data_IF_905558245461
#
_entry.id   IF_905558245461
#
_cell.length_a   1.000
_cell.length_b   1.000
_cell.length_c   1.000
_cell.angle_alpha   90.00
_cell.angle_beta   90.00
_cell.angle_gamma   90.00
#
_symmetry.space_group_name_H-M   'P 1'
#
loop_
_entity.id
_entity.type
_entity.pdbx_description
1 polymer ?
#
# COMPACT_ATOMS: atom_id res chain seq x y z
N UNK A 1 8.53 -40.55 42.91
CA UNK A 1 7.61 -39.24 43.06
C UNK A 1 9.04 -38.27 43.14
N UNK A 2 9.32 -37.80 41.89
CA UNK A 2 10.62 -36.87 41.46
C UNK A 2 10.50 -35.78 42.37
N UNK A 3 11.98 -35.14 42.94
CA UNK A 3 12.10 -34.43 43.46
C UNK A 3 11.92 -32.93 43.03
N UNK A 4 12.10 -31.94 43.82
CA UNK A 4 12.20 -30.82 43.56
C UNK A 4 13.37 -29.90 43.50
N UNK A 5 13.91 -30.05 42.05
CA UNK A 5 15.40 -29.66 41.64
C UNK A 5 15.00 -28.85 40.52
N UNK A 6 15.53 -27.65 39.93
CA UNK A 6 15.75 -26.60 39.01
C UNK A 6 14.22 -26.14 38.50
N UNK A 7 14.43 -24.67 39.76
CA UNK A 7 13.98 -23.88 38.98
C UNK A 7 14.21 -22.57 39.02
N UNK A 8 14.69 -21.73 38.24
CA UNK A 8 15.27 -20.66 38.15
C UNK A 8 16.74 -20.10 38.72
N UNK A 9 17.22 -21.02 37.65
CA UNK A 9 19.07 -19.93 37.56
C UNK A 9 19.43 -20.00 36.00
N UNK A 10 18.70 -20.59 35.13
CA UNK A 10 19.29 -20.30 33.94
C UNK A 10 18.54 -19.67 32.80
N UNK A 11 17.68 -18.80 33.33
CA UNK A 11 17.43 -17.48 32.20
C UNK A 11 17.84 -16.29 32.84
N UNK A 12 18.92 -15.51 32.38
CA UNK A 12 19.22 -14.03 32.46
C UNK A 12 19.14 -13.20 31.73
N UNK A 13 19.84 -11.84 31.72
CA UNK A 13 19.48 -10.59 30.75
C UNK A 13 20.10 -10.97 29.59
N UNK A 14 19.47 -11.08 27.95
CA UNK A 14 20.20 -10.56 26.71
C UNK A 14 19.87 -9.33 26.16
N UNK A 15 21.05 -8.83 25.45
CA UNK A 15 21.05 -7.79 25.02
C UNK A 15 21.59 -8.00 23.55
N UNK A 16 21.44 -7.35 22.21
CA UNK A 16 21.46 -6.97 21.18
C UNK A 16 21.85 -5.86 20.51
N UNK A 17 22.94 -4.93 21.35
CA UNK A 17 23.60 -3.92 20.84
C UNK A 17 24.08 -4.29 19.05
N UNK A 18 23.61 -2.99 18.37
CA UNK A 18 23.72 -3.14 16.52
C UNK A 18 24.58 -1.89 16.63
N UNK A 19 25.21 -1.13 17.13
CA UNK A 19 26.06 -0.25 17.48
C UNK A 19 26.97 0.34 18.11
N UNK A 20 27.90 0.54 18.30
CA UNK A 20 28.56 1.38 19.26
C UNK A 20 28.21 2.51 19.84
N UNK A 21 27.24 2.51 20.93
CA UNK A 21 26.29 3.93 21.46
C UNK A 21 26.62 4.34 22.70
N UNK A 22 26.02 5.13 23.16
CA UNK A 22 25.57 5.12 24.87
C UNK A 22 25.30 3.72 25.54
N UNK A 23 24.15 3.40 24.07
CA UNK A 23 23.60 1.99 24.76
C UNK A 23 24.42 0.73 24.62
N UNK A 24 25.58 0.45 24.26
CA UNK A 24 26.86 -0.52 24.59
C UNK A 24 27.73 0.16 26.08
N UNK A 25 27.19 1.32 26.36
CA UNK A 25 28.25 2.07 27.86
C UNK A 25 26.85 1.44 28.81
N UNK A 26 25.80 1.37 28.35
CA UNK A 26 24.51 0.84 29.60
C UNK A 26 24.83 -0.77 29.60
N UNK A 27 24.63 -1.43 28.75
CA UNK A 27 24.45 -2.94 28.18
C UNK A 27 26.44 -3.17 29.38
N UNK A 28 27.19 -2.37 29.15
CA UNK A 28 28.66 -2.89 30.02
C UNK A 28 28.61 -2.72 31.30
N UNK A 29 27.86 -1.69 31.85
CA UNK A 29 27.55 -1.47 33.42
C UNK A 29 27.03 -2.16 33.96
N UNK A 30 25.59 -2.97 33.07
CA UNK A 30 25.45 -3.92 34.08
C UNK A 30 26.14 -5.30 33.54
N UNK A 31 26.87 -5.87 32.66
CA UNK A 31 27.52 -6.76 32.63
C UNK A 31 28.81 -6.59 33.61
N UNK A 32 29.07 -5.32 34.07
CA UNK A 32 29.95 -5.09 34.94
C UNK A 32 29.57 -5.40 36.61
N UNK A 33 27.80 -5.47 36.53
CA UNK A 33 27.42 -6.15 38.37
C UNK A 33 27.25 -7.16 38.31
N UNK A 34 26.02 -7.60 39.58
CA UNK A 34 25.79 -9.04 39.99
C UNK A 34 24.98 -9.68 38.80
N UNK A 35 24.64 -8.71 37.87
CA UNK A 35 23.39 -9.64 36.81
C UNK A 35 24.04 -10.26 35.76
N UNK A 36 23.72 -11.47 35.51
CA UNK A 36 24.00 -12.00 34.19
C UNK A 36 23.73 -11.65 32.82
N UNK A 37 24.58 -10.71 32.17
CA UNK A 37 23.97 -10.30 30.71
C UNK A 37 24.99 -11.08 30.12
N UNK A 38 23.95 -11.85 28.98
CA UNK A 38 24.30 -12.40 27.30
C UNK A 38 24.02 -11.40 26.50
N UNK A 39 25.24 -10.97 25.45
CA UNK A 39 25.36 -10.32 24.11
C UNK A 39 25.69 -11.08 23.58
N UNK A 40 24.63 -11.28 22.12
CA UNK A 40 24.89 -12.17 21.11
C UNK A 40 24.96 -11.58 19.91
N UNK A 41 25.14 -10.48 19.96
CA UNK A 41 25.07 -9.37 18.79
C UNK A 41 27.27 -9.40 18.47
N UNK A 42 27.13 -8.96 17.20
CA UNK A 42 28.38 -8.92 16.61
C UNK A 42 29.20 -7.28 17.51
N UNK A 43 28.37 -6.54 18.22
CA UNK A 43 28.99 -5.74 19.10
C UNK A 43 30.11 -6.18 20.26
N UNK A 44 29.11 -6.90 20.89
CA UNK A 44 29.63 -7.34 22.54
C UNK A 44 30.26 -8.41 22.42
N UNK A 45 28.99 -9.54 21.94
CA UNK A 45 29.55 -10.87 21.51
C UNK A 45 30.40 -11.32 22.80
N UNK A 46 29.68 -11.72 23.91
CA UNK A 46 30.11 -11.84 25.29
C UNK A 46 30.02 -13.28 25.20
N UNK A 47 28.16 -14.28 24.34
CA UNK A 47 27.96 -15.81 24.83
C UNK A 47 28.03 -16.15 23.61
N UNK A 48 27.31 -17.19 24.02
CA UNK A 48 27.09 -17.91 22.50
C UNK A 48 25.60 -18.58 22.80
N UNK A 49 24.73 -18.16 21.88
CA UNK A 49 23.61 -18.14 21.58
C UNK A 49 23.02 -19.65 22.05
N UNK A 50 21.51 -20.32 23.48
CA UNK A 50 21.57 -21.22 23.77
C UNK A 50 21.23 -22.12 23.09
N UNK A 51 21.53 -23.65 23.42
CA UNK A 51 21.75 -24.36 22.43
C UNK A 51 20.39 -24.86 21.69
N UNK A 52 20.13 -25.17 20.23
CA UNK A 52 19.10 -25.65 19.54
C UNK A 52 18.33 -24.40 19.15
N UNK A 53 18.39 -23.21 19.38
CA UNK A 53 17.96 -21.27 18.98
C UNK A 53 18.57 -21.29 17.82
N UNK A 54 17.56 -20.83 16.74
CA UNK A 54 17.59 -20.21 15.59
C UNK A 54 17.81 -19.06 15.72
N UNK A 55 19.13 -18.18 15.60
CA UNK A 55 19.48 -17.18 15.93
C UNK A 55 19.63 -16.20 14.99
N UNK A 56 18.83 -16.55 13.59
CA UNK A 56 18.05 -15.26 12.61
C UNK A 56 16.56 -15.43 12.61
N UNK A 57 16.12 -15.90 13.92
CA UNK A 57 14.81 -15.19 14.40
C UNK A 57 15.44 -15.19 15.96
N UNK A 58 15.37 -13.41 16.21
CA UNK A 58 15.70 -12.82 17.35
C UNK A 58 14.18 -13.34 18.61
N UNK A 59 13.49 -13.46 18.16
CA UNK A 59 12.07 -14.18 19.54
C UNK A 59 12.03 -15.18 19.93
N UNK A 60 12.64 -16.60 19.02
CA UNK A 60 13.32 -17.28 19.67
C UNK A 60 14.19 -17.28 20.41
N UNK A 61 15.32 -16.38 20.62
CA UNK A 61 16.64 -15.93 21.57
C UNK A 61 15.87 -15.60 23.25
N UNK A 62 15.15 -14.36 22.19
CA UNK A 62 14.45 -13.66 23.49
C UNK A 62 13.41 -14.59 24.39
N UNK A 63 12.85 -15.70 23.85
CA UNK A 63 12.03 -16.65 24.71
C UNK A 63 13.04 -17.41 25.68
N UNK A 64 14.36 -17.68 25.57
CA UNK A 64 15.04 -18.37 26.87
C UNK A 64 15.44 -17.14 27.57
N UNK A 65 14.99 -15.97 27.81
CA UNK A 65 15.37 -15.13 28.89
C UNK A 65 14.48 -14.44 29.46
N UNK A 66 14.46 -14.41 30.52
CA UNK A 66 13.40 -13.20 31.63
C UNK A 66 13.42 -12.25 31.28
N UNK A 67 14.45 -11.23 30.58
CA UNK A 67 14.92 -9.87 30.22
C UNK A 67 15.53 -9.64 28.89
N UNK A 68 14.96 -9.06 28.82
CA UNK A 68 15.63 -8.12 27.47
C UNK A 68 15.98 -6.52 27.31
N UNK A 69 17.46 -6.46 26.83
CA UNK A 69 17.46 -4.65 27.18
C UNK A 69 17.05 -4.24 25.88
N UNK A 70 16.05 -4.03 26.13
CA UNK A 70 15.39 -3.05 24.94
C UNK A 70 15.81 -1.77 24.88
N UNK A 71 16.92 -1.18 24.70
CA UNK A 71 18.03 0.11 24.71
C UNK A 71 17.55 0.36 22.62
N UNK A 72 17.11 1.21 22.87
CA UNK A 72 17.21 2.41 21.84
C UNK A 72 18.47 3.01 21.39
N UNK A 73 18.43 3.77 20.33
CA UNK A 73 20.10 4.24 19.74
C UNK A 73 20.02 5.31 20.15
N UNK A 74 19.09 6.28 20.60
CA UNK A 74 18.97 7.47 21.03
C UNK A 74 18.16 7.64 22.16
N UNK A 75 18.11 9.09 22.91
CA UNK A 75 17.11 9.29 23.43
C UNK A 75 16.19 10.62 22.86
N UNK A 76 15.02 10.16 22.29
CA UNK A 76 13.90 11.52 21.80
C UNK A 76 12.95 11.09 22.50
N UNK A 77 11.75 12.03 22.35
CA UNK A 77 10.40 11.87 22.75
C UNK A 77 10.05 11.05 21.35
N UNK A 78 8.83 10.16 21.82
CA UNK A 78 8.44 9.69 20.52
C UNK A 78 9.17 8.34 19.85
N UNK A 79 10.54 8.25 19.72
CA UNK A 79 11.64 7.37 19.37
C UNK A 79 11.32 5.96 20.30
N UNK A 80 10.34 5.31 19.36
CA UNK A 80 10.35 3.76 20.18
C UNK A 80 10.00 3.00 19.07
N UNK A 81 10.89 1.87 18.89
CA UNK A 81 10.93 0.96 17.77
C UNK A 81 10.15 -0.39 17.86
N UNK A 82 10.50 -1.42 16.53
CA UNK A 82 10.13 -2.84 17.26
C UNK A 82 10.92 -3.66 18.24
N UNK A 83 11.83 -2.81 19.00
CA UNK A 83 12.50 -3.38 20.42
C UNK A 83 11.74 -3.85 20.66
N UNK A 84 10.71 -2.41 21.31
CA UNK A 84 10.08 -2.57 22.60
C UNK A 84 8.86 -3.50 22.41
N UNK A 85 8.33 -3.96 21.04
CA UNK A 85 7.03 -4.63 20.95
C UNK A 85 7.12 -6.07 20.71
N UNK A 86 8.48 -5.89 20.53
CA UNK A 86 9.58 -7.73 19.53
C UNK A 86 9.27 -8.27 21.26
N UNK A 87 9.27 -7.71 22.42
CA UNK A 87 9.99 -8.71 23.73
C UNK A 87 7.86 -8.70 24.48
N UNK A 88 7.29 -7.78 24.23
CA UNK A 88 6.12 -8.52 24.30
C UNK A 88 5.53 -9.59 23.81
N UNK A 89 5.81 -9.88 22.43
CA UNK A 89 5.56 -11.07 21.49
C UNK A 89 6.47 -12.08 21.96
N UNK A 90 7.45 -11.75 22.28
CA UNK A 90 8.40 -13.14 22.71
C UNK A 90 8.67 -13.52 24.14
N UNK A 91 7.15 -12.69 25.16
CA UNK A 91 7.18 -12.79 25.98
C UNK A 91 8.19 -12.94 27.97
N UNK A 92 9.32 -11.85 26.92
CA UNK A 92 10.04 -12.03 27.91
C UNK A 92 9.92 -9.97 28.43
N UNK A 93 10.51 -9.71 29.78
CA UNK A 93 10.38 -8.26 30.16
C UNK A 93 11.59 -7.46 29.69
N UNK A 94 10.97 -6.33 28.69
CA UNK A 94 11.62 -5.53 28.25
C UNK A 94 12.24 -4.50 29.37
N UNK A 95 13.34 -4.38 29.41
CA UNK A 95 14.27 -3.16 30.36
C UNK A 95 14.73 -2.12 29.24
N UNK A 96 14.04 -1.13 29.74
CA UNK A 96 13.83 -0.25 28.54
C UNK A 96 14.87 1.61 28.83
N UNK A 97 15.42 1.66 28.24
CA UNK A 97 16.13 2.54 27.75
C UNK A 97 15.97 3.65 26.30
N UNK A 98 15.54 4.68 26.40
CA UNK A 98 14.91 5.40 25.22
C UNK A 98 14.10 6.38 25.43
N UNK A 99 13.18 6.66 24.30
CA UNK A 99 12.16 7.80 24.39
C UNK A 99 11.93 8.55 25.93
N UNK A 100 11.62 9.20 26.38
CA UNK A 100 11.78 9.74 27.59
C UNK A 100 9.98 10.26 27.85
N UNK A 101 8.94 10.09 27.06
CA UNK A 101 7.18 9.86 27.14
C UNK A 101 7.40 8.26 26.88
N UNK A 102 8.15 7.23 26.74
CA UNK A 102 7.86 6.11 26.67
C UNK A 102 6.18 5.36 27.11
N UNK A 103 6.11 5.72 27.95
CA UNK A 103 5.27 5.50 29.46
C UNK A 103 3.80 5.34 28.48
N UNK A 104 3.26 7.14 28.24
CA UNK A 104 2.46 7.42 27.40
C UNK A 104 2.26 6.62 26.17
N UNK A 105 3.05 6.31 25.68
CA UNK A 105 2.85 5.32 24.39
C UNK A 105 2.42 3.90 24.77
N UNK A 106 2.66 2.92 25.83
CA UNK A 106 2.65 1.80 26.56
C UNK A 106 1.19 1.95 26.70
N UNK A 107 0.89 2.83 27.95
CA UNK A 107 -0.55 3.31 28.50
C UNK A 107 -0.11 2.55 30.12
N UNK A 108 -1.60 2.31 30.20
CA UNK A 108 -1.60 1.29 31.91
C UNK A 108 -0.98 0.05 31.69
N UNK A 109 -0.14 -0.67 31.04
CA UNK A 109 0.56 -1.93 30.69
C UNK A 109 1.62 -1.87 31.89
N UNK A 110 1.64 -2.69 32.79
CA UNK A 110 2.17 -3.17 34.14
C UNK A 110 3.34 -4.12 33.16
N UNK A 111 3.97 -3.95 32.72
CA UNK A 111 5.09 -4.87 31.54
C UNK A 111 6.15 -4.56 31.59
N UNK A 112 6.44 -3.26 31.45
CA UNK A 112 8.10 -3.18 31.78
C UNK A 112 9.15 -2.63 32.92
N UNK A 113 9.99 -2.47 32.40
CA UNK A 113 11.32 -1.93 33.80
C UNK A 113 11.77 -1.02 32.87
N UNK A 114 11.51 0.28 33.54
CA UNK A 114 12.09 1.15 33.04
C UNK A 114 13.68 1.57 33.48
N UNK A 115 14.41 1.96 32.90
CA UNK A 115 16.03 2.04 33.14
C UNK A 115 15.99 3.27 34.65
N UNK A 116 15.45 4.53 33.69
CA UNK A 116 14.87 6.03 34.21
C UNK A 116 14.51 5.71 35.68
N UNK A 117 13.62 4.58 36.16
CA UNK A 117 13.12 4.80 37.20
C UNK A 117 14.05 4.48 38.70
N UNK A 118 15.66 3.81 38.34
CA UNK A 118 16.20 4.00 38.99
C UNK A 118 17.37 4.72 39.18
N UNK A 119 17.97 5.42 40.37
CA UNK A 119 18.85 6.23 40.63
C UNK A 119 20.55 5.78 39.89
N UNK A 120 20.51 4.74 39.70
CA UNK A 120 22.02 4.13 39.10
C UNK A 120 21.44 2.56 38.90
N UNK A 121 22.62 2.67 37.62
CA UNK A 121 22.79 0.88 37.08
C UNK A 121 22.67 -0.13 38.08
N UNK A 122 23.40 0.08 39.37
CA UNK A 122 23.43 -1.05 40.24
C UNK A 122 22.49 -1.29 40.85
N UNK A 123 21.59 0.04 41.46
CA UNK A 123 19.74 -0.30 42.22
C UNK A 123 18.73 -1.20 40.88
N UNK A 124 19.13 -0.84 39.24
CA UNK A 124 18.60 -1.18 38.61
C UNK A 124 19.12 -2.70 38.68
N UNK A 125 20.36 -3.32 38.63
CA UNK A 125 20.74 -4.40 38.65
C UNK A 125 20.27 -5.53 39.93
N UNK A 126 20.15 -4.65 41.00
CA UNK A 126 19.81 -5.45 42.72
C UNK A 126 18.21 -5.41 41.96
N UNK A 127 17.38 -4.66 41.72
CA UNK A 127 15.99 -4.72 41.11
C UNK A 127 15.86 -6.23 40.08
N UNK A 128 16.47 -6.17 38.93
CA UNK A 128 16.62 -7.55 38.28
C UNK A 128 16.61 -8.66 39.06
N UNK A 129 17.18 -8.64 39.79
CA UNK A 129 17.81 -9.74 40.88
C UNK A 129 16.30 -10.16 41.49
N UNK A 130 16.13 -9.12 42.46
CA UNK A 130 14.87 -9.12 43.03
C UNK A 130 13.66 -9.71 42.44
N UNK A 131 13.43 -9.20 41.19
CA UNK A 131 12.53 -9.64 39.86
C UNK A 131 12.51 -11.25 39.42
N UNK A 132 13.78 -11.28 39.44
CA UNK A 132 14.05 -13.39 39.15
C UNK A 132 14.48 -14.04 40.09
N UNK A 133 14.19 -13.59 41.42
CA UNK A 133 13.95 -14.30 42.13
C UNK A 133 12.77 -14.76 43.22
N UNK A 134 11.65 -13.71 43.04
CA UNK A 134 10.46 -13.83 43.07
C UNK A 134 9.74 -13.83 42.00
N UNK A 135 8.97 -15.42 42.14
CA UNK A 135 8.26 -15.66 41.20
C UNK A 135 6.86 -14.60 40.82
N UNK A 136 6.26 -14.53 41.77
CA UNK A 136 4.84 -13.23 42.18
C UNK A 136 5.35 -12.23 41.21
N UNK A 137 6.75 -11.16 41.87
CA UNK A 137 6.71 -10.29 41.09
C UNK A 137 6.96 -10.73 39.54
N UNK A 138 8.11 -11.84 39.20
CA UNK A 138 7.65 -11.60 37.98
C UNK A 138 6.59 -11.82 37.39
N UNK A 139 5.81 -12.52 37.68
CA UNK A 139 4.79 -12.83 37.36
C UNK A 139 3.46 -11.37 37.35
N UNK A 140 3.57 -10.56 38.35
CA UNK A 140 2.57 -9.59 37.88
C UNK A 140 3.04 -8.53 36.43
N UNK A 141 4.34 -8.67 36.04
CA UNK A 141 4.51 -8.25 35.16
C UNK A 141 4.04 -9.04 33.61
N UNK A 142 3.49 -10.07 33.54
CA UNK A 142 2.68 -10.79 32.73
C UNK A 142 1.14 -10.53 32.89
N UNK A 143 0.64 -10.50 33.97
CA UNK A 143 -0.79 -9.88 34.15
C UNK A 143 -1.36 -8.99 33.17
N UNK A 144 -0.84 -8.20 32.28
CA UNK A 144 -1.39 -7.74 30.90
C UNK A 144 -1.98 -8.39 29.94
N UNK A 145 -1.32 -10.01 29.91
CA UNK A 145 -1.86 -10.66 28.92
C UNK A 145 -3.11 -11.22 28.93
N UNK A 146 -3.77 -10.90 29.88
CA UNK A 146 -5.30 -11.48 30.58
C UNK A 146 -6.05 -10.08 30.13
N UNK A 147 -5.50 -8.69 29.68
CA UNK A 147 -6.22 -7.67 30.10
C UNK A 147 -6.55 -6.89 28.77
N UNK A 148 -7.82 -6.41 28.76
CA UNK A 148 -7.74 -5.99 27.09
C UNK A 148 -6.75 -4.71 27.28
N UNK A 149 -5.79 -5.26 26.05
CA UNK A 149 -4.64 -4.02 25.89
C UNK A 149 -5.22 -2.13 25.30
N UNK A 150 -4.62 -1.36 26.03
CA UNK A 150 -5.20 0.02 25.79
C UNK A 150 -4.62 -0.13 24.11
N UNK A 151 -5.87 0.96 23.53
CA UNK A 151 -5.87 1.72 22.36
C UNK A 151 -4.10 1.98 21.82
N UNK A 152 -3.80 2.88 22.61
CA UNK A 152 -2.40 3.52 22.44
C UNK A 152 -1.77 2.31 22.06
N UNK A 153 -1.50 1.36 23.10
CA UNK A 153 -0.53 0.35 22.53
C UNK A 153 -0.84 -0.66 21.33
N UNK A 154 -2.17 -0.41 21.14
CA UNK A 154 -2.28 -1.58 19.40
C UNK A 154 -1.92 -0.66 18.67
N UNK A 155 -2.30 0.93 18.83
CA UNK A 155 -2.11 2.01 17.23
C UNK A 155 -0.56 1.61 17.25
N UNK A 156 0.60 1.77 18.56
CA UNK A 156 1.57 2.01 18.49
C UNK A 156 2.66 0.26 18.12
N UNK A 157 2.36 -0.68 18.22
CA UNK A 157 2.57 -2.24 18.22
C UNK A 157 2.51 -2.29 16.79
N UNK A 158 1.21 -2.00 16.38
CA UNK A 158 0.73 -2.27 14.58
C UNK A 158 1.70 -1.48 13.78
N UNK A 159 1.91 -0.17 13.91
CA UNK A 159 2.23 0.88 13.28
C UNK A 159 3.88 0.44 13.04
N UNK A 160 4.53 -0.54 14.32
CA UNK A 160 6.03 -1.00 13.74
C UNK A 160 6.19 -2.60 13.47
N UNK A 161 5.08 -3.27 12.81
CA UNK A 161 5.12 -3.87 12.60
C UNK A 161 5.69 -4.47 11.21
N UNK A 162 5.39 -3.45 10.17
CA UNK A 162 5.68 -3.07 8.99
C UNK A 162 6.85 -2.69 8.68
N UNK A 163 7.88 -3.20 8.04
CA UNK A 163 9.43 -2.15 7.94
C UNK A 163 8.89 -0.62 6.74
N UNK A 164 9.81 0.34 7.33
CA UNK A 164 9.42 1.37 6.51
C UNK A 164 9.72 1.15 4.77
N UNK A 165 10.62 0.40 4.66
CA UNK A 165 10.52 0.01 3.01
C UNK A 165 9.86 -0.94 2.44
N UNK A 166 9.03 -1.44 3.34
CA UNK A 166 7.83 -2.38 2.94
C UNK A 166 6.69 -1.46 2.84
N UNK A 167 6.50 -0.39 3.75
CA UNK A 167 5.74 0.64 3.28
C UNK A 167 6.07 1.49 2.06
N UNK A 168 7.39 1.82 1.64
CA UNK A 168 7.51 2.56 1.09
C UNK A 168 7.17 1.98 -0.52
N UNK A 169 7.51 0.40 -0.16
CA UNK A 169 7.51 -0.38 -1.30
C UNK A 169 6.13 -0.68 -2.21
N UNK A 170 4.88 -0.89 -0.44
CA UNK A 170 3.42 -0.48 -1.04
C UNK A 170 3.15 0.93 -1.70
N UNK A 171 3.50 1.83 -1.18
CA UNK A 171 3.56 3.09 -1.89
C UNK A 171 3.57 3.26 -3.09
N UNK A 172 5.00 3.16 -3.25
CA UNK A 172 5.16 3.13 -4.63
C UNK A 172 4.53 2.52 -5.58
N UNK A 173 4.19 1.53 -5.08
CA UNK A 173 3.16 0.16 -5.91
C UNK A 173 1.74 1.10 -6.09
N UNK A 174 1.19 1.76 -5.02
CA UNK A 174 0.08 2.10 -5.13
C UNK A 174 0.22 3.56 -5.86
N UNK A 175 0.68 4.00 -6.10
CA UNK A 175 0.92 5.21 -6.82
C UNK A 175 1.44 4.81 -8.20
N UNK A 176 2.23 4.13 -8.40
CA UNK A 176 2.42 3.27 -9.99
C UNK A 176 1.22 2.60 -10.23
N UNK A 177 0.40 1.90 -9.93
CA UNK A 177 -1.06 1.91 -10.52
C UNK A 177 -1.96 2.39 -9.88
N UNK A 178 -2.23 3.19 -10.00
CA UNK A 178 -2.91 4.32 -9.27
C UNK A 178 -4.12 3.83 -8.28
N UNK A 179 -3.84 3.24 -7.33
CA UNK A 179 -4.24 2.54 -6.28
C UNK A 179 -4.67 3.93 -5.11
N UNK A 180 -5.62 3.90 -4.32
CA UNK A 180 -5.59 4.76 -2.87
C UNK A 180 -4.71 4.08 -1.78
N UNK A 181 -4.65 5.14 -1.16
CA UNK A 181 -3.36 4.74 0.10
C UNK A 181 -4.10 5.07 1.35
N UNK A 182 -3.51 4.49 2.48
CA UNK A 182 -4.32 5.06 4.04
C UNK A 182 -3.06 5.71 4.63
N UNK A 183 -3.20 6.97 4.67
CA UNK A 183 -1.90 7.62 5.44
C UNK A 183 -1.62 6.87 6.87
N UNK A 184 -2.71 6.62 7.37
CA UNK A 184 -2.61 6.34 8.86
C UNK A 184 -2.53 5.00 9.21
N UNK A 185 -2.52 3.97 8.06
CA UNK A 185 -2.59 2.29 8.11
C UNK A 185 -1.09 2.21 7.78
N UNK A 186 -0.61 2.86 6.96
CA UNK A 186 0.63 2.76 5.89
C UNK A 186 -0.05 1.68 4.69
N UNK A 187 -1.09 1.48 4.09
CA UNK A 187 -1.85 0.29 3.69
C UNK A 187 -2.26 0.98 2.01
N UNK A 188 -2.07 0.00 1.28
CA UNK A 188 -2.96 0.04 -0.49
C UNK A 188 -4.56 -0.04 0.01
N UNK A 189 -5.34 1.01 -0.08
CA UNK A 189 -6.71 0.98 -0.36
C UNK A 189 -7.20 0.46 -1.77
N UNK A 190 -8.29 -0.03 -1.87
CA UNK A 190 -8.96 -0.73 -3.25
C UNK A 190 -9.42 0.88 -3.94
N UNK A 191 -9.37 0.59 -5.06
CA UNK A 191 -9.94 1.86 -5.78
C UNK A 191 -11.32 1.96 -5.91
N UNK A 192 -12.48 2.86 -6.06
CA UNK A 192 -14.08 2.88 -5.40
C UNK A 192 -14.43 3.07 -6.88
N UNK A 193 -13.43 2.89 -7.79
CA UNK A 193 -14.42 2.34 -9.09
C UNK A 193 -13.54 0.97 -9.92
N UNK A 194 -14.36 0.58 -10.16
CA UNK A 194 -13.47 -1.13 -10.62
C UNK A 194 -12.83 -0.40 -12.48
N UNK A 195 -11.33 -1.11 -12.09
CA UNK A 195 -10.52 -0.91 -13.43
C UNK A 195 -10.46 -2.31 -14.08
N UNK A 196 -11.26 -2.92 -14.15
CA UNK A 196 -11.42 -4.20 -14.76
C UNK A 196 -12.26 -3.30 -16.29
N UNK A 197 -11.99 -4.09 -17.46
CA UNK A 197 -12.09 -4.25 -18.56
C UNK A 197 -13.36 -5.17 -18.57
N UNK A 198 -14.57 -4.76 -18.74
CA UNK A 198 -15.71 -5.69 -18.70
C UNK A 198 -16.12 -5.61 -20.36
N UNK A 199 -16.38 -6.26 -21.31
CA UNK A 199 -17.52 -6.48 -22.40
C UNK A 199 -18.48 -7.13 -22.39
N UNK A 200 -19.39 -7.02 -23.24
CA UNK A 200 -20.88 -7.42 -23.34
C UNK A 200 -21.05 -7.14 -25.10
N UNK A 201 -21.16 -8.35 -25.65
CA UNK A 201 -21.35 -8.47 -27.37
C UNK A 201 -20.53 -7.74 -27.84
N UNK A 202 -18.97 -7.86 -27.28
CA UNK A 202 -17.91 -6.77 -28.09
C UNK A 202 -18.07 -5.04 -27.90
N UNK A 203 -19.32 -4.51 -26.86
CA UNK A 203 -18.88 -3.41 -26.57
C UNK A 203 -18.43 -3.74 -24.92
N UNK A 204 -17.90 -2.29 -24.73
CA UNK A 204 -17.56 -2.03 -23.39
C UNK A 204 -18.43 -1.78 -22.02
N UNK A 205 -18.39 -2.19 -21.28
CA UNK A 205 -19.49 -2.23 -19.95
C UNK A 205 -18.95 -1.57 -18.84
N UNK A 206 -17.30 -1.64 -18.71
CA UNK A 206 -16.74 -1.20 -17.72
C UNK A 206 -15.45 -0.87 -18.65
N UNK A 207 -14.49 0.38 -17.69
CA UNK A 207 -14.80 1.24 -16.97
C UNK A 207 -15.94 2.59 -17.33
N UNK A 208 -16.34 2.50 -18.34
CA UNK A 208 -17.77 3.75 -18.63
C UNK A 208 -18.54 2.15 -19.81
N UNK A 209 -19.70 2.79 -19.90
CA UNK A 209 -20.57 1.72 -20.98
C UNK A 209 -20.75 2.71 -22.43
N UNK A 210 -19.52 2.12 -23.43
CA UNK A 210 -19.79 2.94 -24.92
C UNK A 210 -20.73 2.61 -25.66
N UNK A 211 -21.46 3.25 -26.25
CA UNK A 211 -22.09 3.42 -27.81
C UNK A 211 -21.45 4.30 -28.48
N UNK A 212 -21.95 3.45 -29.65
CA UNK A 212 -21.49 4.41 -30.98
C UNK A 212 -22.61 4.91 -32.00
N UNK A 213 -22.05 6.34 -32.62
CA UNK A 213 -23.72 7.05 -32.93
C UNK A 213 -22.82 7.96 -34.66
N UNK A 214 -23.23 7.84 -35.28
CA UNK A 214 -22.70 8.69 -36.26
C UNK A 214 -23.28 10.48 -36.10
N UNK A 215 -23.02 11.15 -37.32
CA UNK A 215 -23.36 12.77 -37.32
C UNK A 215 -24.57 12.90 -37.14
N UNK A 216 -25.41 12.54 -37.83
CA UNK A 216 -27.11 12.30 -37.39
C UNK A 216 -27.16 12.36 -36.14
N UNK A 217 -26.91 11.99 -35.22
CA UNK A 217 -27.26 11.25 -33.88
C UNK A 217 -27.93 10.06 -34.39
N UNK A 218 -27.88 9.23 -35.08
CA UNK A 218 -28.52 7.98 -34.89
C UNK A 218 -27.37 7.03 -34.57
N UNK A 219 -27.86 5.98 -33.75
CA UNK A 219 -26.85 5.29 -33.16
C UNK A 219 -26.64 3.82 -34.33
N UNK A 220 -25.30 3.37 -34.00
CA UNK A 220 -24.46 2.29 -35.46
C UNK A 220 -24.48 1.14 -34.47
N UNK A 221 -24.78 0.99 -33.38
CA UNK A 221 -24.99 -0.59 -33.14
C UNK A 221 -25.11 -1.06 -32.03
N UNK A 222 -25.85 -2.08 -31.45
CA UNK A 222 -26.84 -3.12 -30.75
C UNK A 222 -26.57 -3.30 -29.06
N UNK A 223 -26.39 -2.09 -28.19
CA UNK A 223 -26.45 -2.52 -26.80
C UNK A 223 -27.76 -2.04 -26.20
N UNK A 224 -28.69 -2.78 -26.10
CA UNK A 224 -30.24 -2.76 -25.27
C UNK A 224 -30.00 -2.92 -24.04
N UNK A 225 -29.52 -2.23 -23.20
CA UNK A 225 -28.98 -1.99 -21.57
C UNK A 225 -30.21 -1.41 -21.24
N UNK A 226 -30.67 -3.11 -20.00
CA UNK A 226 -31.75 -2.15 -19.00
C UNK A 226 -30.52 -1.83 -17.34
N UNK A 227 -31.01 -0.63 -17.16
CA UNK A 227 -30.29 0.02 -15.77
C UNK A 227 -29.88 -1.27 -14.62
N UNK A 228 -30.51 -1.86 -14.79
CA UNK A 228 -29.93 -3.28 -13.52
C UNK A 228 -28.48 -3.49 -14.02
N UNK A 229 -28.09 -3.76 -15.08
CA UNK A 229 -27.19 -4.29 -15.81
C UNK A 229 -25.97 -3.74 -15.14
N UNK A 230 -26.22 -2.25 -14.99
CA UNK A 230 -25.06 -1.13 -14.90
C UNK A 230 -24.44 -1.28 -13.45
N UNK A 231 -25.10 -1.92 -12.31
CA UNK A 231 -24.45 -2.05 -11.59
C UNK A 231 -24.33 -3.27 -10.84
N UNK A 232 -24.34 -4.36 -11.84
CA UNK A 232 -23.43 -5.45 -11.44
C UNK A 232 -22.70 -6.14 -12.68
N UNK A 233 -22.06 -5.35 -13.14
CA UNK A 233 -21.29 -5.88 -14.27
C UNK A 233 -19.47 -6.46 -14.08
N UNK A 234 -19.63 -6.03 -12.74
CA UNK A 234 -17.97 -6.68 -11.96
C UNK A 234 -17.96 -8.13 -11.68
N UNK A 235 -18.86 -9.01 -12.23
CA UNK A 235 -17.88 -10.26 -11.71
C UNK A 235 -18.91 -11.40 -12.56
N UNK A 236 -19.05 -10.80 -14.13
CA UNK A 236 -19.43 -11.96 -15.18
C UNK A 236 -18.86 -11.66 -16.57
N UNK A 237 -17.97 -10.87 -17.08
CA UNK A 237 -18.00 -10.27 -17.87
C UNK A 237 -16.18 -9.14 -17.89
N UNK A 238 -15.21 -9.82 -17.11
CA UNK A 238 -14.00 -9.54 -17.54
C UNK A 238 -13.21 -9.84 -18.38
N UNK A 239 -12.60 -8.75 -19.11
CA UNK A 239 -11.50 -9.71 -20.33
C UNK A 239 -10.06 -9.36 -19.24
N UNK A 240 -9.51 -10.51 -19.78
CA UNK A 240 -8.14 -11.47 -19.26
C UNK A 240 -6.99 -9.99 -19.59
N UNK A 241 -6.61 -9.92 -18.54
CA UNK A 241 -5.46 -8.46 -18.95
C UNK A 241 -4.23 -8.88 -19.84
N UNK A 242 -4.21 -8.03 -20.32
CA UNK A 242 -2.66 -8.21 -21.60
C UNK A 242 -3.60 -8.41 -22.70
N UNK A 243 -5.18 -9.03 -22.68
CA UNK A 243 -6.24 -9.30 -23.94
C UNK A 243 -6.75 -8.25 -24.60
N UNK A 244 -6.86 -8.74 -26.01
CA UNK A 244 -7.21 -7.66 -26.93
C UNK A 244 -8.89 -8.16 -27.76
N UNK A 245 -9.47 -7.48 -28.07
CA UNK A 245 -11.20 -7.71 -28.08
C UNK A 245 -11.26 -6.81 -29.89
N UNK A 246 -11.70 -7.19 -30.74
CA UNK A 246 -11.90 -6.32 -31.95
C UNK A 246 -13.27 -6.41 -32.22
N UNK A 247 -13.34 -5.24 -33.12
CA UNK A 247 -15.10 -5.40 -33.31
C UNK A 247 -15.17 -4.63 -34.43
N UNK A 248 -16.49 -4.27 -35.36
CA UNK A 248 -17.04 -3.23 -35.89
C UNK A 248 -17.38 -2.39 -35.89
N UNK A 249 -17.74 -1.34 -36.03
CA UNK A 249 -18.37 0.05 -35.47
C UNK A 249 -18.86 -0.11 -36.39
N UNK A 250 -20.79 -0.41 -36.13
CA UNK A 250 -21.81 -0.28 -37.05
C UNK A 250 -21.50 -1.17 -38.73
N UNK A 251 -22.21 -0.42 -39.76
CA UNK A 251 -22.00 -1.18 -40.99
C UNK A 251 -20.61 -0.17 -41.36
N UNK A 252 -19.79 -0.04 -41.36
CA UNK A 252 -18.65 0.37 -41.76
C UNK A 252 -17.57 -0.21 -41.98
N UNK A 253 -16.52 0.42 -42.06
CA UNK A 253 -15.55 -0.03 -42.59
C UNK A 253 -14.08 -0.08 -41.02
N UNK A 254 -15.01 0.84 -40.41
CA UNK A 254 -14.04 1.60 -38.90
C UNK A 254 -13.84 0.21 -38.10
N UNK A 255 -13.17 -0.40 -37.40
CA UNK A 255 -12.32 -0.95 -36.60
C UNK A 255 -11.99 -0.54 -35.38
N UNK A 256 -12.61 -0.99 -34.14
CA UNK A 256 -12.12 -0.69 -32.57
C UNK A 256 -11.82 -1.65 -31.91
N UNK A 257 -10.78 -1.44 -31.80
CA UNK A 257 -9.78 -2.90 -30.47
C UNK A 257 -9.42 -2.07 -29.34
N UNK A 258 -9.78 -2.92 -28.28
CA UNK A 258 -9.90 -2.71 -27.21
C UNK A 258 -8.18 -3.50 -26.69
N UNK A 259 -8.28 -2.70 -25.32
CA UNK A 259 -6.99 -3.34 -24.31
C UNK A 259 -7.16 -3.18 -23.53
N UNK A 260 -6.77 -4.20 -22.62
CA UNK A 260 -6.82 -4.26 -20.89
C UNK A 260 -5.71 -4.17 -20.08
N UNK A 261 -4.64 -3.60 -19.60
CA UNK A 261 -3.64 -3.96 -19.30
C UNK A 261 -3.37 -3.09 -17.78
N UNK A 262 -2.86 -3.36 -16.94
CA UNK A 262 -2.25 -2.89 -15.72
C UNK A 262 -3.85 -1.84 -14.73
N UNK A 263 -4.85 -2.29 -15.45
CA UNK A 263 -5.69 -1.24 -14.61
C UNK A 263 -6.40 -0.12 -15.69
N UNK A 264 -5.67 -0.12 -16.57
CA UNK A 264 -6.02 0.77 -18.18
C UNK A 264 -7.05 0.03 -18.93
N UNK A 265 -7.70 0.79 -19.53
CA UNK A 265 -8.22 0.11 -20.69
C UNK A 265 -7.76 1.35 -22.53
N UNK A 266 -6.95 0.64 -23.19
CA UNK A 266 -7.03 1.71 -24.50
C UNK A 266 -8.35 1.17 -25.51
N UNK A 267 -8.82 2.25 -25.84
CA UNK A 267 -9.50 2.02 -27.28
C UNK A 267 -8.71 2.24 -28.52
N UNK A 268 -8.40 1.69 -29.68
CA UNK A 268 -7.86 2.33 -30.82
C UNK A 268 -8.58 1.78 -32.03
N UNK A 269 -9.14 3.11 -32.85
CA UNK A 269 -10.02 2.75 -33.79
C UNK A 269 -9.17 3.29 -34.97
N UNK A 270 -9.28 2.89 -36.15
CA UNK A 270 -8.64 2.94 -37.17
C UNK A 270 -9.98 2.16 -38.70
N UNK A 271 -9.54 2.35 -39.47
CA UNK A 271 -9.89 2.34 -41.07
C UNK A 271 -10.53 3.39 -41.57
N UNK A 272 -11.32 3.63 -42.45
CA UNK A 272 -11.58 4.77 -43.55
C UNK A 272 -13.17 4.69 -42.97
N UNK A 273 -13.40 6.16 -42.90
CA UNK A 273 -14.31 7.20 -42.65
C UNK A 273 -14.96 8.15 -43.38
N UNK A 274 -16.33 8.60 -43.93
CA UNK A 274 -16.44 9.92 -44.75
C UNK A 274 -17.08 10.58 -44.11
N UNK A 275 -17.90 9.98 -42.77
CA UNK A 275 -18.62 10.98 -41.89
C UNK A 275 -17.73 11.12 -40.41
N UNK A 276 -17.88 12.04 -39.51
CA UNK A 276 -17.56 11.93 -38.15
C UNK A 276 -18.12 10.60 -37.10
N UNK A 277 -17.67 10.17 -36.42
CA UNK A 277 -18.62 9.00 -35.98
C UNK A 277 -18.36 9.53 -34.31
N UNK A 278 -19.23 9.39 -33.40
CA UNK A 278 -19.39 9.48 -31.88
C UNK A 278 -19.21 8.15 -31.15
N UNK A 279 -18.27 9.11 -30.08
CA UNK A 279 -18.37 7.66 -29.21
C UNK A 279 -18.61 8.26 -27.94
N UNK A 280 -19.66 7.77 -27.30
CA UNK A 280 -20.17 7.90 -25.78
C UNK A 280 -20.09 7.70 -24.86
N UNK A 281 -19.61 7.81 -23.95
CA UNK A 281 -19.33 6.95 -23.25
C UNK A 281 -19.61 7.46 -21.19
N UNK A 282 -20.68 6.29 -21.04
CA UNK A 282 -21.34 6.64 -19.98
C UNK A 282 -20.78 5.56 -18.53
N UNK A 283 -19.87 7.07 -17.42
CA UNK A 283 -19.26 6.33 -16.32
C UNK A 283 -20.07 6.15 -15.09
N UNK A 284 -19.67 5.08 -13.93
CA UNK A 284 -20.46 5.26 -12.68
C UNK A 284 -19.83 6.50 -12.07
N UNK A 285 -19.33 7.32 -12.48
CA UNK A 285 -19.02 8.64 -11.75
C UNK A 285 -19.63 9.93 -11.80
N UNK A 286 -20.36 10.24 -10.95
CA UNK A 286 -20.73 11.85 -10.80
C UNK A 286 -19.94 12.73 -11.21
N UNK A 287 -19.97 13.89 -12.09
CA UNK A 287 -18.88 14.85 -11.83
C UNK A 287 -19.57 15.99 -12.84
N UNK A 288 -18.39 17.43 -12.31
CA UNK A 288 -19.09 18.82 -12.69
C UNK A 288 -18.89 18.99 -13.85
N UNK A 289 -17.57 19.07 -14.62
CA UNK A 289 -17.20 19.11 -15.62
C UNK A 289 -16.32 18.73 -16.68
N UNK A 290 -15.55 18.57 -17.76
CA UNK A 290 -14.33 17.61 -18.35
C UNK A 290 -13.71 18.55 -17.88
N UNK A 291 -11.93 18.50 -16.98
CA UNK A 291 -10.88 19.65 -16.99
C UNK A 291 -10.14 18.87 -17.83
N UNK A 292 -9.17 19.67 -18.89
CA UNK A 292 -8.40 19.41 -19.53
C UNK A 292 -6.91 20.08 -18.62
N UNK A 293 -6.28 18.58 -18.05
CA UNK A 293 -5.22 18.89 -17.82
C UNK A 293 -3.68 19.24 -18.53
N UNK A 294 -3.60 18.26 -20.27
CA UNK A 294 -3.06 19.06 -20.73
C UNK A 294 -3.44 19.03 -22.35
N UNK A 295 -3.15 19.24 -23.27
CA UNK A 295 -3.82 19.58 -24.65
C UNK A 295 -4.07 17.53 -25.20
N UNK A 296 -3.41 17.00 -24.71
CA UNK A 296 -3.69 15.27 -24.69
C UNK A 296 -4.42 14.28 -23.64
N UNK A 297 -4.70 15.03 -22.67
CA UNK A 297 -5.17 14.76 -21.77
C UNK A 297 -6.75 15.60 -20.81
N UNK A 298 -7.98 15.23 -21.15
CA UNK A 298 -8.92 15.49 -19.93
C UNK A 298 -9.57 14.45 -18.83
N UNK A 299 -9.92 14.83 -17.95
CA UNK A 299 -10.26 14.35 -17.09
C UNK A 299 -12.07 14.70 -16.28
N UNK A 300 -12.67 13.40 -15.75
CA UNK A 300 -13.61 13.99 -15.12
C UNK A 300 -13.41 13.73 -13.67
N UNK A 301 -13.96 14.32 -12.56
CA UNK A 301 -13.24 13.72 -11.18
C UNK A 301 -14.76 13.73 -10.22
N UNK A 302 -14.85 13.10 -9.16
CA UNK A 302 -15.42 13.95 -7.89
C UNK A 302 -14.78 13.88 -6.88
N UNK A 303 -14.97 13.73 -5.63
CA UNK A 303 -14.30 13.86 -4.12
C UNK A 303 -14.04 12.46 -4.18
N UNK A 304 -14.04 11.31 -4.57
CA UNK A 304 -13.24 10.03 -4.39
C UNK A 304 -12.64 9.15 -5.42
N UNK A 305 -12.86 10.06 -6.70
CA UNK A 305 -12.26 9.02 -7.97
C UNK A 305 -12.01 10.04 -9.07
N UNK A 306 -11.38 10.14 -10.46
CA UNK A 306 -11.01 10.76 -11.32
C UNK A 306 -10.88 9.19 -12.41
N UNK A 307 -11.37 9.88 -13.29
CA UNK A 307 -11.24 9.08 -15.09
C UNK A 307 -10.59 10.02 -15.77
N UNK A 308 -9.78 9.68 -15.81
CA UNK A 308 -8.61 10.70 -16.68
C UNK A 308 -8.77 9.91 -18.26
N UNK A 309 -8.43 10.56 -19.76
CA UNK A 309 -8.86 10.30 -21.07
C UNK A 309 -7.78 10.50 -21.71
N UNK A 310 -6.72 9.77 -22.18
CA UNK A 310 -5.63 10.57 -22.97
C UNK A 310 -5.37 9.71 -24.24
N UNK A 311 -5.36 10.92 -25.09
CA UNK A 311 -5.27 10.47 -26.24
C UNK A 311 -3.72 10.46 -27.28
N UNK A 312 -3.87 10.03 -28.31
CA UNK A 312 -2.49 10.22 -28.81
C UNK A 312 -2.59 11.50 -30.17
N UNK A 313 -3.75 12.09 -30.20
CA UNK A 313 -3.56 13.73 -30.57
C UNK A 313 -4.09 14.67 -29.96
N UNK A 314 -4.04 16.06 -29.69
CA UNK A 314 -3.86 17.09 -28.99
C UNK A 314 -5.81 17.10 -29.11
N UNK A 315 -6.31 16.97 -28.44
CA UNK A 315 -7.95 16.77 -27.87
C UNK A 315 -8.58 18.22 -27.92
N UNK A 316 -7.92 19.39 -27.91
CA UNK A 316 -8.35 20.91 -27.89
C UNK A 316 -8.17 20.82 -29.62
N UNK A 317 -9.67 21.13 -30.43
CA UNK A 317 -9.17 20.93 -31.32
C UNK A 317 -9.32 20.09 -33.15
N UNK A 318 -8.42 19.00 -31.87
CA UNK A 318 -8.71 17.68 -32.79
C UNK A 318 -9.96 16.56 -32.21
N UNK A 319 -10.49 16.37 -31.19
CA UNK A 319 -11.49 16.18 -30.73
C UNK A 319 -12.73 17.20 -29.53
N UNK A 320 -13.97 16.55 -30.29
CA UNK A 320 -15.09 17.67 -29.31
C UNK A 320 -15.42 16.96 -27.83
N UNK A 321 -14.99 17.02 -27.28
CA UNK A 321 -15.56 16.66 -25.66
C UNK A 321 -16.85 17.46 -25.36
N UNK A 322 -17.89 16.82 -25.06
CA UNK A 322 -18.92 17.62 -24.02
C UNK A 322 -19.44 15.81 -23.01
N UNK A 323 -19.49 16.86 -21.51
CA UNK A 323 -20.20 15.95 -20.88
C UNK A 323 -21.64 16.58 -20.36
N UNK A 324 -22.13 15.44 -20.18
CA UNK A 324 -23.76 15.27 -20.34
C UNK A 324 -23.85 15.22 -18.84
N UNK A 325 -24.32 16.02 -17.63
CA UNK A 325 -24.29 15.74 -16.31
C UNK A 325 -25.44 15.18 -15.56
N UNK A 326 -26.56 14.90 -16.64
CA UNK A 326 -27.61 14.38 -16.21
C UNK A 326 -27.31 12.52 -16.13
N UNK A 327 -27.01 12.34 -17.49
CA UNK A 327 -26.48 10.98 -17.43
C UNK A 327 -25.08 10.61 -17.39
N UNK A 328 -24.20 11.15 -16.87
CA UNK A 328 -22.72 10.62 -16.29
C UNK A 328 -21.87 10.54 -17.66
N UNK A 329 -22.36 11.34 -18.45
CA UNK A 329 -21.97 10.56 -20.02
C UNK A 329 -20.73 11.71 -20.70
N UNK A 330 -19.84 10.91 -21.17
CA UNK A 330 -18.57 11.81 -22.37
C UNK A 330 -18.42 11.46 -23.55
N UNK A 331 -19.04 12.61 -24.28
CA UNK A 331 -18.36 12.49 -25.68
C UNK A 331 -17.52 12.82 -26.43
N UNK A 332 -17.10 11.69 -27.76
CA UNK A 332 -15.77 12.20 -27.98
C UNK A 332 -16.26 12.16 -29.52
N UNK A 333 -16.27 13.07 -30.54
CA UNK A 333 -16.40 13.18 -31.77
C UNK A 333 -15.09 12.91 -32.66
N UNK A 334 -15.27 11.89 -33.38
CA UNK A 334 -13.74 11.32 -33.98
C UNK A 334 -13.79 11.69 -35.62
N UNK A 335 -13.14 12.33 -35.69
CA UNK A 335 -12.67 13.12 -36.84
C UNK A 335 -11.99 11.93 -38.09
N UNK A 336 -12.62 11.97 -39.13
CA UNK A 336 -11.97 10.96 -40.28
C UNK A 336 -10.59 11.17 -41.10
N UNK A 337 -10.21 12.60 -40.48
CA UNK A 337 -8.55 13.00 -41.06
C UNK A 337 -7.95 12.86 -39.64
N UNK A 338 -8.25 12.30 -38.58
CA UNK A 338 -7.62 12.09 -37.16
C UNK A 338 -7.57 10.40 -36.89
N UNK A 339 -7.76 9.99 -37.69
CA UNK A 339 -7.81 8.58 -38.20
C UNK A 339 -6.18 7.97 -38.33
N UNK A 340 -5.56 6.61 -37.78
CA UNK A 340 -6.67 6.25 -36.77
C UNK A 340 -6.04 6.90 -35.33
N UNK A 341 -6.82 6.67 -34.13
CA UNK A 341 -7.11 7.73 -32.68
C UNK A 341 -6.67 6.39 -31.58
N UNK A 342 -6.07 6.73 -30.95
CA UNK A 342 -6.17 6.04 -29.97
C UNK A 342 -6.29 6.79 -28.55
N UNK A 343 -7.64 6.57 -27.84
CA UNK A 343 -8.16 6.75 -26.71
C UNK A 343 -7.81 5.90 -25.07
N UNK A 344 -7.23 6.26 -24.38
CA UNK A 344 -6.71 6.04 -22.64
C UNK A 344 -7.70 5.85 -21.84
N UNK A 345 -8.48 5.15 -20.95
CA UNK A 345 -8.83 5.36 -20.09
C UNK A 345 -8.27 4.92 -18.82
N UNK A 346 -8.38 5.69 -18.06
CA UNK A 346 -6.97 5.85 -16.86
C UNK A 346 -8.62 5.78 -15.64
N UNK A 347 -8.62 4.94 -14.84
CA UNK A 347 -8.89 5.10 -13.92
C UNK A 347 -8.61 4.84 -12.80
N UNK A 348 -8.39 6.29 -11.62
CA UNK A 348 -7.59 6.22 -10.51
C UNK A 348 -8.69 6.86 -9.39
N UNK A 349 -8.47 6.87 -7.85
CA UNK A 349 -8.91 7.49 -6.82
C UNK A 349 -8.55 8.95 -7.03
N UNK A 350 -9.09 10.05 -6.89
CA UNK A 350 -8.67 11.32 -6.71
C UNK A 350 -7.29 11.28 -5.90
N UNK A 351 -5.97 12.04 -6.00
CA UNK A 351 -5.13 11.44 -5.26
C UNK A 351 -5.52 12.23 -4.11
N UNK A 352 -5.25 11.21 -2.69
CA UNK A 352 -5.28 11.08 -1.33
C UNK A 352 -3.67 11.02 -1.22
N UNK A 353 -2.77 10.71 -1.67
CA UNK A 353 -1.41 10.82 -1.65
C UNK A 353 -1.12 12.13 -0.53
N UNK A 354 -1.53 13.28 -1.33
CA UNK A 354 -1.47 14.51 -1.01
C UNK A 354 -2.59 14.80 -0.22
N UNK A 355 -2.81 15.18 0.90
CA UNK A 355 -4.07 15.51 1.47
C UNK A 355 -3.50 17.09 1.06
N UNK A 356 -4.80 18.44 0.10
CA UNK A 356 -4.38 19.31 0.31
C UNK A 356 -3.45 19.92 -1.18
N UNK A 357 -2.47 18.91 -2.07
CA UNK A 357 -1.73 19.38 -2.78
C UNK A 357 -2.88 19.35 -4.17
N UNK A 358 -2.42 20.58 -5.19
CA UNK A 358 -3.15 20.98 -6.29
C UNK A 358 -2.21 20.65 -7.49
N UNK A 359 -2.04 18.92 -7.42
CA UNK A 359 -1.53 18.11 -8.16
C UNK A 359 -2.61 18.19 -9.95
N UNK A 360 -2.62 18.65 -10.71
CA UNK A 360 -3.38 18.45 -11.43
C UNK A 360 -3.25 16.88 -12.36
N UNK A 361 -2.52 16.65 -12.44
CA UNK A 361 -1.91 15.31 -13.09
C UNK A 361 -1.38 14.48 -11.72
N UNK A 362 -1.92 13.19 -12.05
CA UNK A 362 -1.44 12.26 -11.27
C UNK A 362 -0.23 11.18 -12.07
N UNK A 363 0.34 10.93 -11.34
CA UNK A 363 1.79 9.91 -11.76
C UNK A 363 1.50 9.37 -12.19
N UNK A 364 0.22 8.52 -12.44
CA UNK A 364 -0.48 7.38 -13.03
C UNK A 364 -0.64 7.93 -14.42
N UNK A 365 -1.41 8.99 -14.15
CA UNK A 365 -2.10 9.61 -15.20
C UNK A 365 -0.79 10.75 -16.72
N UNK A 366 -0.04 11.08 -15.87
CA UNK A 366 1.46 11.36 -16.39
C UNK A 366 2.58 10.87 -17.23
N UNK A 367 2.71 9.70 -16.55
CA UNK A 367 3.42 8.67 -17.46
C UNK A 367 2.59 7.65 -18.25
N UNK A 368 1.61 7.46 -17.95
CA UNK A 368 0.70 6.63 -18.94
C UNK A 368 0.31 7.71 -20.06
N UNK A 369 0.26 8.90 -20.06
CA UNK A 369 0.23 9.67 -21.16
C UNK A 369 1.35 9.39 -22.49
N UNK A 370 2.46 9.47 -22.25
CA UNK A 370 3.50 9.53 -22.73
C UNK A 370 3.24 7.82 -23.46
N UNK A 371 3.17 6.95 -22.78
CA UNK A 371 2.71 5.46 -23.87
C UNK A 371 1.65 5.39 -24.74
N UNK A 372 0.65 6.92 -24.66
CA UNK A 372 -0.43 6.80 -25.43
C UNK A 372 0.36 7.33 -26.84
N UNK A 373 1.07 8.29 -26.47
CA UNK A 373 1.69 9.30 -27.76
C UNK A 373 2.81 7.92 -28.90
N UNK A 374 3.15 6.72 -27.77
CA UNK A 374 4.02 5.76 -28.55
C UNK A 374 2.73 4.92 -29.17
N UNK A 375 3.11 4.63 -30.57
CA UNK A 375 2.32 3.76 -31.42
C UNK A 375 2.15 2.11 -30.75
N UNK A 376 0.66 1.76 -30.93
CA UNK A 376 0.29 0.55 -30.74
C UNK A 376 1.16 -0.79 -30.65
N UNK A 377 1.87 -0.28 -32.34
CA UNK A 377 2.58 -1.81 -33.07
C UNK A 377 3.81 -1.71 -32.16
N UNK A 378 4.73 -1.36 -31.19
CA UNK A 378 5.37 -1.17 -30.48
C UNK A 378 5.36 -2.02 -29.11
N UNK A 379 4.49 -2.32 -28.65
CA UNK A 379 3.95 -2.81 -27.63
C UNK A 379 2.75 -4.19 -28.36
N UNK A 380 2.29 -4.26 -29.67
CA UNK A 380 1.75 -5.29 -30.14
C UNK A 380 2.74 -6.15 -30.61
N UNK A 381 4.26 -6.05 -30.54
CA UNK A 381 5.49 -6.78 -31.10
C UNK A 381 5.81 -7.66 -29.93
N UNK A 382 5.14 -8.45 -30.16
CA UNK A 382 5.58 -10.20 -29.58
C UNK A 382 6.20 -10.15 -28.13
N UNK A 383 5.09 -10.91 -27.35
CA UNK A 383 5.80 -11.21 -25.88
C UNK A 383 7.28 -11.68 -25.86
N UNK A 384 8.30 -12.21 -26.76
CA UNK A 384 9.24 -12.44 -27.04
C UNK A 384 10.53 -11.60 -26.84
N UNK A 385 10.15 -10.24 -26.96
CA UNK A 385 11.16 -9.22 -27.53
C UNK A 385 11.32 -8.96 -25.94
N UNK A 386 11.02 -9.18 -24.74
CA UNK A 386 11.23 -8.68 -23.39
C UNK A 386 11.90 -9.14 -22.42
N UNK A 387 12.45 -10.16 -23.07
CA UNK A 387 13.48 -11.64 -22.33
C UNK A 387 15.06 -10.64 -23.07
N UNK A 388 15.09 -9.57 -23.38
CA UNK A 388 16.43 -9.20 -23.97
C UNK A 388 17.16 -7.94 -23.40
N UNK A 389 16.12 -7.11 -22.12
CA UNK A 389 16.79 -6.01 -21.65
C UNK A 389 16.89 -6.34 -20.33
#
# INVERSE_FOLDING_TARGET
>A
MPSPSNRCHDQGLISFPTSASTRTAGVKQLQASEVWVDSLSSCLKNSKPPPGVNTGNKTNVMEKYLFHLAFENGRTDDYITEKLWMEFHAGTIPVVLGSNNIKEHIGSIHGVIYVDDFASTQYLAEYLIKVSNNQTLYESYHVWRNEPYPEKFLENSNFTLVHSSCCTCRWVYARKYGFGWNHDKQSIEPVALSRETCLESHAMMSPGVETWWDDSGSKLCRLTLTPLKFLRATSFCAVENNAIATSRIGSGNLIQSLWSHDGVTDIYVEGQATTTHVLRMQFPLSHDSITFLDPYTACIQNKTSRISLAFNVKVIGAFNLQSNLTVNMVEIALYPDKLPSRIRIIVEDEDRFHKGALEQHTYYGGIMREDVMITPELFALEPTLLETY
#
